data_IF_611780805644
#
_entry.id   IF_611780805644
#
_cell.length_a   1.000
_cell.length_b   1.000
_cell.length_c   1.000
_cell.angle_alpha   90.00
_cell.angle_beta   90.00
_cell.angle_gamma   90.00
#
_symmetry.space_group_name_H-M   'P 1'
#
loop_
_entity.id
_entity.type
_entity.pdbx_description
1 polymer ?
#
# COMPACT_ATOMS: atom_id res chain seq x y z
N UNK A 1 4.71 -11.29 -13.50
CA UNK A 1 5.20 -11.60 -11.99
C UNK A 1 5.19 -10.37 -10.97
N UNK A 2 5.09 -9.49 -11.19
CA UNK A 2 5.50 -8.58 -9.91
C UNK A 2 4.04 -8.26 -9.48
N UNK A 3 2.84 -8.21 -10.25
CA UNK A 3 2.07 -8.23 -9.15
C UNK A 3 1.37 -9.45 -8.27
N UNK A 4 2.10 -10.56 -8.79
CA UNK A 4 1.95 -11.78 -7.91
C UNK A 4 2.99 -11.78 -6.93
N UNK A 5 3.97 -11.43 -6.84
CA UNK A 5 4.60 -11.35 -5.83
C UNK A 5 4.40 -10.29 -4.68
N UNK A 6 3.91 -8.96 -5.06
CA UNK A 6 2.91 -8.18 -4.51
C UNK A 6 2.08 -8.58 -3.45
N UNK A 7 1.44 -9.10 -3.71
CA UNK A 7 -0.04 -10.37 -3.38
C UNK A 7 0.32 -11.12 -2.87
N UNK A 8 1.27 -12.13 -2.85
CA UNK A 8 1.72 -13.00 -2.16
C UNK A 8 2.55 -12.42 -0.51
N UNK A 9 3.54 -11.47 -1.24
CA UNK A 9 3.67 -10.52 -0.16
C UNK A 9 2.62 -10.02 0.94
N UNK A 10 1.78 -9.28 0.09
CA UNK A 10 0.53 -8.87 1.17
C UNK A 10 -0.63 -9.77 1.87
N UNK A 11 -0.67 -11.08 1.66
CA UNK A 11 -1.27 -11.65 1.95
C UNK A 11 -0.47 -12.82 2.97
N UNK A 12 1.38 -12.56 2.70
CA UNK A 12 1.73 -13.09 4.17
C UNK A 12 2.08 -12.29 4.93
N UNK A 13 2.25 -10.98 4.52
CA UNK A 13 2.66 -10.01 6.03
C UNK A 13 0.92 -9.54 6.63
N UNK A 14 -0.30 -10.12 5.97
CA UNK A 14 -1.23 -10.33 6.55
C UNK A 14 -1.51 -11.26 7.51
N UNK A 15 -1.09 -12.49 7.30
CA UNK A 15 -0.67 -13.38 8.50
C UNK A 15 0.20 -13.02 9.37
N UNK A 16 1.30 -13.23 9.14
CA UNK A 16 2.56 -12.52 9.89
C UNK A 16 2.20 -11.23 10.84
N UNK A 17 1.14 -10.44 10.58
CA UNK A 17 1.03 -9.26 11.73
C UNK A 17 0.00 -9.84 12.51
N UNK A 18 -1.13 -10.98 12.20
CA UNK A 18 -1.57 -11.65 13.30
C UNK A 18 -0.92 -12.17 14.41
N UNK A 19 0.40 -12.14 13.75
CA UNK A 19 1.06 -13.09 15.34
C UNK A 19 2.44 -12.40 15.76
N UNK A 20 2.70 -11.32 14.96
CA UNK A 20 4.52 -10.82 15.40
C UNK A 20 3.72 -9.15 15.97
N UNK A 21 2.27 -8.67 15.14
CA UNK A 21 1.73 -7.47 14.86
C UNK A 21 2.61 -6.42 14.13
N UNK A 22 1.90 -6.01 13.26
CA UNK A 22 1.93 -5.36 11.93
C UNK A 22 3.10 -4.49 12.46
N UNK A 23 3.80 -3.42 13.20
CA UNK A 23 4.31 -2.83 13.19
C UNK A 23 5.79 -3.21 13.20
N UNK A 24 5.86 -4.93 13.51
CA UNK A 24 6.76 -5.77 13.80
C UNK A 24 7.56 -6.13 12.36
N UNK A 25 6.26 -6.66 11.78
CA UNK A 25 6.09 -7.13 10.31
C UNK A 25 7.23 -6.88 9.31
N UNK A 26 6.48 -4.98 9.68
CA UNK A 26 7.32 -3.80 8.76
C UNK A 26 8.46 -3.61 8.59
N UNK A 27 9.08 -3.31 10.55
CA UNK A 27 10.17 -3.17 10.82
C UNK A 27 11.16 -4.11 10.37
N UNK A 28 11.15 -6.04 10.34
CA UNK A 28 11.66 -6.57 9.67
C UNK A 28 11.94 -6.56 8.68
N UNK A 29 10.55 -6.10 7.79
CA UNK A 29 10.45 -6.10 6.20
C UNK A 29 11.42 -5.10 6.02
N UNK A 30 11.64 -3.83 6.50
CA UNK A 30 12.78 -3.12 6.34
C UNK A 30 13.99 -3.81 6.70
N UNK A 31 14.44 -4.15 7.67
CA UNK A 31 15.43 -4.58 7.58
C UNK A 31 15.97 -5.58 6.62
N UNK A 32 15.47 -6.34 6.24
CA UNK A 32 15.38 -7.13 5.30
C UNK A 32 15.90 -7.02 4.01
N UNK A 33 14.99 -5.79 3.68
CA UNK A 33 15.23 -5.21 2.02
C UNK A 33 16.50 -4.53 2.43
N UNK A 34 16.96 -3.78 3.29
CA UNK A 34 17.98 -2.84 3.50
C UNK A 34 19.54 -3.50 3.38
N UNK A 35 19.60 -4.56 2.96
CA UNK A 35 21.30 -4.59 2.10
C UNK A 35 20.76 -4.65 0.86
N UNK A 36 19.72 -5.18 0.08
CA UNK A 36 19.40 -5.43 -1.27
C UNK A 36 19.30 -3.64 -1.63
N UNK A 37 18.24 -2.91 -0.72
CA UNK A 37 18.20 -1.32 -1.15
C UNK A 37 19.60 -0.63 -1.07
N UNK A 38 20.79 -0.86 -0.17
CA UNK A 38 21.77 -0.50 -0.20
C UNK A 38 22.73 -0.97 -1.00
N UNK A 39 22.82 -2.32 -1.87
CA UNK A 39 23.90 -2.54 -2.78
C UNK A 39 23.06 -1.71 -4.24
N UNK A 40 21.65 -1.82 -4.34
CA UNK A 40 21.24 -1.00 -5.27
C UNK A 40 21.73 0.45 -5.22
N UNK A 41 22.00 1.06 -4.27
CA UNK A 41 22.17 2.64 -4.24
C UNK A 41 23.51 2.80 -4.08
N UNK A 42 24.52 1.80 -3.84
CA UNK A 42 25.94 1.74 -3.81
C UNK A 42 26.31 1.37 -6.13
N UNK A 43 25.43 0.92 -6.71
CA UNK A 43 25.73 -0.31 -7.95
C UNK A 43 25.05 1.46 -8.34
N UNK A 44 24.49 2.14 -8.20
CA UNK A 44 23.68 3.72 -8.70
C UNK A 44 24.38 4.52 -8.11
N UNK A 45 25.66 4.47 -7.65
CA UNK A 45 25.54 6.35 -7.23
C UNK A 45 26.26 7.07 -8.15
N UNK A 46 26.02 7.92 -8.22
CA UNK A 46 26.04 9.40 -8.88
C UNK A 46 27.51 9.70 -9.01
N UNK A 47 28.05 9.87 -10.29
CA UNK A 47 29.31 10.21 -10.49
C UNK A 47 29.97 11.05 -9.41
N UNK A 48 29.10 12.17 -9.24
CA UNK A 48 28.67 13.02 -9.05
C UNK A 48 28.39 13.53 -7.90
N UNK A 49 28.17 14.44 -7.04
CA UNK A 49 27.25 15.11 -5.57
C UNK A 49 26.90 16.35 -6.37
N UNK A 50 27.61 16.83 -7.15
CA UNK A 50 26.86 18.38 -7.68
C UNK A 50 25.83 18.09 -8.44
N UNK A 51 24.98 18.92 -8.00
CA UNK A 51 23.14 18.82 -8.36
C UNK A 51 22.27 18.13 -7.73
N UNK A 52 22.62 17.52 -6.83
CA UNK A 52 21.98 17.51 -5.60
C UNK A 52 21.91 17.93 -4.29
N UNK A 53 21.28 19.27 -4.54
CA UNK A 53 20.37 20.80 -3.55
C UNK A 53 19.70 20.11 -2.45
N UNK A 54 19.88 21.16 -1.42
CA UNK A 54 18.85 21.45 -0.66
C UNK A 54 17.31 20.40 -0.60
N UNK A 55 16.81 20.89 -1.81
CA UNK A 55 15.47 20.58 -1.86
C UNK A 55 14.98 18.42 -2.13
N UNK A 56 16.84 18.18 -2.51
CA UNK A 56 16.61 16.73 -2.42
C UNK A 56 17.00 16.08 -1.39
N UNK A 57 17.70 16.50 0.11
CA UNK A 57 17.69 16.53 1.08
C UNK A 57 16.32 16.57 1.88
N UNK A 58 15.65 17.36 1.85
CA UNK A 58 14.36 18.19 2.61
C UNK A 58 13.24 17.13 1.98
N UNK A 59 13.04 16.45 0.53
CA UNK A 59 12.22 15.84 -0.24
C UNK A 59 12.74 13.84 0.48
N UNK A 60 14.00 13.78 0.82
CA UNK A 60 14.10 12.66 1.47
C UNK A 60 13.92 12.85 2.75
N UNK A 61 13.56 13.59 3.34
CA UNK A 61 13.64 13.89 4.80
C UNK A 61 12.28 13.67 5.12
N UNK A 62 11.69 14.60 4.53
CA UNK A 62 10.06 14.70 4.54
C UNK A 62 9.24 13.28 4.30
N UNK A 63 9.82 12.78 2.89
CA UNK A 63 9.20 11.14 3.09
C UNK A 63 9.58 10.10 4.15
N UNK A 64 10.61 10.41 4.42
CA UNK A 64 11.31 9.51 5.49
C UNK A 64 10.85 9.64 6.94
N UNK A 65 10.77 10.90 7.16
CA UNK A 65 10.34 11.27 8.59
C UNK A 65 8.98 11.29 8.64
N UNK A 66 8.38 12.20 7.70
CA UNK A 66 7.02 12.80 7.81
C UNK A 66 6.12 11.43 7.48
N UNK A 67 5.72 11.58 6.07
CA UNK A 67 5.52 10.03 4.93
C UNK A 67 5.44 9.11 5.62
N UNK A 68 6.48 8.36 6.14
CA UNK A 68 6.71 7.16 6.35
C UNK A 68 6.84 6.84 7.93
N UNK A 69 7.62 7.55 8.76
CA UNK A 69 7.58 6.91 10.19
C UNK A 69 6.70 7.10 11.27
N UNK A 70 6.57 8.75 10.95
CA UNK A 70 5.44 9.42 11.60
C UNK A 70 3.64 8.99 10.74
N UNK A 71 3.87 9.19 9.82
CA UNK A 71 2.82 8.62 8.70
C UNK A 71 2.04 6.99 9.41
N UNK A 72 3.05 6.06 9.73
CA UNK A 72 2.91 4.78 10.39
C UNK A 72 2.40 4.82 12.11
N UNK A 73 2.55 5.58 12.68
CA UNK A 73 1.56 5.75 14.07
C UNK A 73 0.58 6.14 13.95
N UNK A 74 0.22 7.13 12.62
CA UNK A 74 -1.43 7.44 12.46
C UNK A 74 -1.95 6.32 11.62
N UNK A 75 -1.54 5.80 10.61
CA UNK A 75 -2.06 4.30 9.86
C UNK A 75 -2.00 3.29 10.86
N UNK A 76 -1.23 2.87 12.08
CA UNK A 76 -1.42 1.80 13.28
C UNK A 76 -3.12 2.51 14.10
N UNK A 77 -2.91 3.71 14.43
CA UNK A 77 -3.84 3.88 15.12
C UNK A 77 -5.09 3.79 13.81
N UNK A 78 -5.20 4.25 12.88
CA UNK A 78 -6.16 4.08 11.84
C UNK A 78 -6.63 2.79 11.68
N UNK A 79 -5.92 1.67 11.86
CA UNK A 79 -6.07 0.48 11.63
C UNK A 79 -6.95 -0.02 12.87
N UNK A 80 -6.35 -0.15 14.22
CA UNK A 80 -7.02 0.02 15.42
C UNK A 80 -8.15 0.21 15.59
N UNK A 81 -8.73 1.91 15.04
CA UNK A 81 -10.16 2.52 15.43
C UNK A 81 -10.64 2.21 14.17
N UNK A 82 -10.84 1.50 12.67
CA UNK A 82 -11.35 1.71 11.96
C UNK A 82 -11.65 -0.03 11.03
N UNK A 83 -10.74 -0.95 12.07
CA UNK A 83 -10.38 -2.06 11.61
C UNK A 83 -9.56 -2.60 10.48
N UNK A 84 -8.77 -3.40 9.54
CA UNK A 84 -8.36 -3.42 8.28
C UNK A 84 -8.67 -3.79 7.52
N UNK A 85 -10.15 -4.47 7.40
CA UNK A 85 -11.33 -4.32 6.60
C UNK A 85 -11.85 -2.71 5.85
N UNK A 86 -11.90 -1.98 6.83
CA UNK A 86 -12.33 -0.64 6.95
C UNK A 86 -11.70 0.36 5.89
N UNK A 87 -10.41 -0.06 6.43
CA UNK A 87 -9.55 1.28 6.51
C UNK A 87 -8.38 0.63 5.06
N UNK A 88 -8.63 -0.71 4.17
CA UNK A 88 -8.57 -1.09 3.23
C UNK A 88 -9.52 -0.73 1.84
N UNK A 89 -10.49 -0.19 2.46
CA UNK A 89 -11.96 0.07 2.11
C UNK A 89 -10.94 2.20 1.52
N UNK A 90 -10.99 2.44 2.67
CA UNK A 90 -10.46 4.08 2.32
C UNK A 90 -8.77 3.68 1.44
N UNK A 91 -8.28 3.17 1.55
CA UNK A 91 -7.21 2.89 0.64
C UNK A 91 -7.68 3.00 -0.84
N UNK A 92 -8.48 2.46 -1.26
CA UNK A 92 -8.87 2.19 -2.85
C UNK A 92 -9.18 3.72 -3.22
N UNK A 93 -9.70 4.61 -2.51
CA UNK A 93 -9.58 5.91 -2.59
C UNK A 93 -8.08 6.76 -2.89
N UNK A 94 -7.36 6.16 -2.67
CA UNK A 94 -5.93 6.78 -2.59
C UNK A 94 -5.39 7.38 -3.75
N UNK A 95 -5.68 5.84 -5.29
CA UNK A 95 -5.14 6.50 -6.84
C UNK A 95 -5.83 7.72 -7.10
N UNK A 96 -7.27 8.19 -6.41
CA UNK A 96 -7.88 9.10 -6.54
C UNK A 96 -7.00 10.67 -6.21
N UNK A 97 -6.90 10.92 -4.80
CA UNK A 97 -6.08 11.54 -3.94
C UNK A 97 -5.25 11.94 -5.05
N UNK A 98 -4.47 10.84 -5.23
CA UNK A 98 -2.75 10.73 -5.78
C UNK A 98 -3.30 11.81 -7.08
N UNK A 99 -3.89 11.18 -7.92
CA UNK A 99 -4.37 12.14 -9.46
C UNK A 99 -4.73 13.28 -8.77
N UNK A 100 -5.29 13.81 -7.91
CA UNK A 100 -5.77 15.05 -8.05
C UNK A 100 -4.71 16.45 -7.13
N UNK A 101 -3.80 15.58 -6.49
CA UNK A 101 -2.85 16.63 -5.64
C UNK A 101 -1.72 16.43 -7.11
N UNK A 102 -1.55 14.76 -7.76
CA UNK A 102 -0.99 15.51 -9.03
C UNK A 102 -0.99 16.36 -9.62
N UNK A 103 -2.45 16.61 -10.02
CA UNK A 103 -3.05 17.66 -10.87
C UNK A 103 -2.72 19.02 -10.24
N UNK A 104 -2.96 19.20 -9.13
CA UNK A 104 -3.22 20.39 -8.34
C UNK A 104 -1.69 21.02 -7.61
N UNK A 105 -0.71 19.72 -7.37
CA UNK A 105 0.30 20.32 -6.69
C UNK A 105 1.53 20.04 -8.05
N UNK A 106 1.31 19.61 -8.72
CA UNK A 106 2.36 19.24 -10.01
C UNK A 106 2.07 19.64 -11.43
N UNK A 107 0.70 20.21 -11.32
CA UNK A 107 0.35 20.55 -13.28
C UNK A 107 0.37 19.64 -13.45
N UNK A 108 0.04 18.53 -13.50
CA UNK A 108 0.29 17.21 -14.53
C UNK A 108 -1.62 17.35 -14.77
N UNK A 109 -1.66 16.49 -16.29
CA UNK A 109 -2.53 16.53 -16.67
C UNK A 109 -3.37 15.34 -16.66
N UNK A 110 -3.99 15.16 -16.04
CA UNK A 110 -4.86 13.88 -15.81
C UNK A 110 -5.48 13.45 -17.17
N UNK A 111 -4.96 12.75 -17.60
CA UNK A 111 -5.98 12.02 -18.96
C UNK A 111 -7.19 11.14 -18.76
N UNK A 112 -7.84 11.31 -19.47
CA UNK A 112 -8.93 10.01 -19.55
C UNK A 112 -8.62 8.78 -19.00
N UNK A 113 -7.54 8.60 -19.66
CA UNK A 113 -7.29 7.24 -19.14
C UNK A 113 -6.87 6.59 -18.16
N UNK A 114 -6.32 7.39 -17.75
CA UNK A 114 -5.64 7.16 -16.23
C UNK A 114 -7.33 7.13 -15.18
N UNK A 115 -8.40 8.05 -15.15
CA UNK A 115 -9.44 8.00 -14.78
C UNK A 115 -10.12 6.30 -15.01
N UNK A 116 -9.98 6.18 -16.49
CA UNK A 116 -10.74 5.25 -16.89
C UNK A 116 -10.61 3.68 -16.05
N UNK A 117 -8.69 3.64 -16.05
CA UNK A 117 -8.00 2.60 -15.53
C UNK A 117 -8.48 2.47 -14.22
N UNK A 118 -8.46 3.86 -13.40
CA UNK A 118 -8.52 3.48 -11.76
C UNK A 118 -10.31 2.99 -11.97
N UNK A 119 -11.31 3.45 -12.64
CA UNK A 119 -12.77 3.23 -12.48
C UNK A 119 -12.49 1.67 -12.81
N UNK A 120 -11.78 1.06 -13.85
CA UNK A 120 -11.88 0.02 -14.20
C UNK A 120 -11.01 -1.27 -13.16
N UNK A 121 -10.12 -0.91 -11.97
CA UNK A 121 -9.84 -1.49 -11.14
C UNK A 121 -10.94 -1.47 -9.75
N UNK A 122 -11.37 -0.58 -9.49
CA UNK A 122 -12.89 -0.75 -8.85
C UNK A 122 -13.68 -1.42 -9.05
N UNK A 123 -13.61 -1.71 -10.45
CA UNK A 123 -15.04 -2.08 -10.73
C UNK A 123 -14.77 -4.09 -10.71
N UNK A 124 -13.35 -4.27 -11.37
CA UNK A 124 -12.40 -6.08 -10.90
C UNK A 124 -12.77 -5.85 -9.29
N UNK A 125 -12.28 -4.98 -8.74
CA UNK A 125 -12.16 -5.38 -7.08
C UNK A 125 -13.74 -5.44 -6.34
N UNK A 126 -14.52 -4.41 -6.75
CA UNK A 126 -16.20 -4.58 -6.21
C UNK A 126 -16.77 -6.17 -6.98
N UNK A 127 -16.05 -6.57 -8.41
CA UNK A 127 -16.42 -7.84 -8.55
C UNK A 127 -16.17 -9.00 -8.15
N UNK A 128 -14.61 -9.17 -7.92
CA UNK A 128 -14.05 -10.03 -7.25
C UNK A 128 -14.58 -9.85 -5.46
N UNK A 129 -14.38 -8.88 -4.83
CA UNK A 129 -15.29 -8.61 -3.15
C UNK A 129 -16.88 -9.65 -3.53
N UNK A 130 -17.87 -9.19 -4.52
CA UNK A 130 -19.21 -9.59 -4.56
C UNK A 130 -18.59 -11.38 -4.89
N UNK A 131 -18.23 -11.92 -5.79
CA UNK A 131 -18.12 -13.26 -5.94
C UNK A 131 -16.82 -14.14 -4.45
N UNK A 132 -16.24 -13.48 -3.78
CA UNK A 132 -15.51 -14.20 -2.14
C UNK A 132 -16.09 -14.44 -1.52
N UNK A 133 -17.74 -14.03 -1.33
CA UNK A 133 -18.64 -14.37 -0.31
C UNK A 133 -19.04 -15.66 -0.08
N UNK A 134 -18.53 -16.22 0.88
CA UNK A 134 -19.01 -17.33 1.21
C UNK A 134 -20.54 -17.44 1.11
N UNK A 135 -21.06 -18.99 -0.30
CA UNK A 135 -22.75 -18.69 0.00
C UNK A 135 -22.86 -18.86 1.17
N UNK A 136 -23.86 -18.25 1.80
CA UNK A 136 -24.65 -18.77 2.95
C UNK A 136 -25.89 -19.34 2.81
N UNK A 137 -25.61 -20.53 1.62
CA UNK A 137 -26.65 -21.67 1.63
C UNK A 137 -26.43 -22.56 1.79
N UNK A 138 -24.98 -23.01 1.92
CA UNK A 138 -24.00 -24.21 2.78
C UNK A 138 -24.60 -24.45 3.69
N UNK A 139 -23.72 -23.02 4.59
CA UNK A 139 -24.50 -22.69 6.27
C UNK A 139 -25.69 -23.34 6.94
N UNK A 140 -26.76 -23.10 6.43
CA UNK A 140 -28.17 -23.43 6.37
C UNK A 140 -28.50 -24.80 6.39
N UNK A 141 -27.97 -25.62 5.01
CA UNK A 141 -28.38 -26.97 5.13
C UNK A 141 -27.80 -27.99 6.02
N UNK A 142 -26.15 -27.16 6.95
CA UNK A 142 -25.58 -28.12 7.91
C UNK A 142 -26.45 -27.76 9.01
N UNK A 143 -26.99 -27.30 8.94
CA UNK A 143 -27.33 -27.10 10.49
C UNK A 143 -29.07 -27.38 11.12
N UNK A 144 -29.45 -27.73 9.33
CA UNK A 144 -30.92 -28.02 8.96
C UNK A 144 -30.80 -29.34 9.08
N UNK A 145 -29.90 -30.61 8.95
CA UNK A 145 -29.52 -31.68 9.76
C UNK A 145 -29.12 -32.40 10.63
N UNK A 146 -28.50 -31.48 11.64
CA UNK A 146 -28.49 -31.78 13.20
C UNK A 146 -29.69 -31.75 13.90
#
# INVERSE_FOLDING_TARGET
GAIVLCGLGYAEGARLSRSLGGWQVISWALVFSLPLTAGLMLFNLPASWSGIGLPAWLSLAYVSLFSMLIGFVFWYRGLALGGIAGVSQLQLLQPFFGLVLAAMLLNETVGWGMVAVNVAVIACVAGAKHFAKPDAAGLRSADARA
#
